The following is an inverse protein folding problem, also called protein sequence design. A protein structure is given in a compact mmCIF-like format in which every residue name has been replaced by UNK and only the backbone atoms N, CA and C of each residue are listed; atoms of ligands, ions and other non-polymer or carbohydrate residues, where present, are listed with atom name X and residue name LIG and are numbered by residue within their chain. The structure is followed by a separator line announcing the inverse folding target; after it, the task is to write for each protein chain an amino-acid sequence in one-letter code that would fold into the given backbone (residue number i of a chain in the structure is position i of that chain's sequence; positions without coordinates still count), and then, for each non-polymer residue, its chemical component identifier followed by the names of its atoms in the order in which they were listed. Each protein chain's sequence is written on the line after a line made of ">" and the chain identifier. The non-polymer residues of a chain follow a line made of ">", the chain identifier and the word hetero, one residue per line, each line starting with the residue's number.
data_IF_620642943284
#
_entry.id   IF_620642943284
#
_cell.length_a   1.000
_cell.length_b   1.000
_cell.length_c   1.000
_cell.angle_alpha   90.00
_cell.angle_beta   90.00
_cell.angle_gamma   90.00
#
_symmetry.space_group_name_H-M   'P 1'
#
loop_
_entity.id
_entity.type
_entity.pdbx_description
1 polymer ?
#
# COMPACT_ATOMS: atom_id res chain seq x y z
N UNK A 1 -2.16 12.39 -20.98
CA UNK A 1 -2.28 13.01 -19.20
C UNK A 1 -2.02 14.39 -19.08
N UNK A 2 -1.77 15.38 -20.67
CA UNK A 2 -2.21 16.97 -20.54
C UNK A 2 -3.24 17.66 -19.86
N UNK A 3 -4.35 16.59 -19.59
CA UNK A 3 -5.49 17.44 -18.86
C UNK A 3 -5.87 16.72 -17.83
N UNK A 4 -5.33 15.92 -17.58
CA UNK A 4 -5.56 15.17 -16.04
C UNK A 4 -5.96 15.86 -15.32
N UNK A 5 -7.12 15.88 -14.08
CA UNK A 5 -7.48 16.40 -13.39
C UNK A 5 -7.07 15.72 -12.25
N UNK A 6 -6.26 15.66 -10.90
CA UNK A 6 -5.93 14.92 -10.11
C UNK A 6 -7.34 14.21 -8.90
N UNK A 7 -7.74 15.89 -9.15
CA UNK A 7 -9.17 15.49 -8.30
C UNK A 7 -9.44 17.35 -7.94
N UNK A 8 -10.73 16.88 -6.51
CA UNK A 8 -11.19 18.83 -6.14
C UNK A 8 -11.02 18.54 -4.70
N UNK A 9 -10.99 19.82 -4.44
CA UNK A 9 -11.53 20.05 -2.92
C UNK A 9 -12.93 20.56 -2.43
N UNK A 10 -13.17 20.08 -2.22
CA UNK A 10 -14.95 20.09 -1.56
C UNK A 10 -14.78 20.97 0.11
N UNK A 11 -15.34 21.69 0.53
CA UNK A 11 -15.74 22.24 1.57
C UNK A 11 -16.59 21.68 2.47
N UNK A 12 -15.62 20.98 3.62
CA UNK A 12 -16.59 20.34 4.48
C UNK A 12 -17.15 21.32 6.12
N UNK A 13 -17.40 22.28 6.04
CA UNK A 13 -17.08 23.33 6.89
C UNK A 13 -15.86 24.51 7.48
N UNK A 14 -16.09 23.61 8.49
CA UNK A 14 -14.36 24.50 8.88
C UNK A 14 -13.36 23.96 8.23
N UNK A 15 -13.15 23.13 7.33
CA UNK A 15 -11.48 22.45 6.35
C UNK A 15 -12.17 22.36 5.01
N UNK A 16 -11.44 21.74 4.24
CA UNK A 16 -11.25 21.01 2.77
C UNK A 16 -10.97 19.88 2.53
N UNK A 17 -11.57 19.13 2.12
CA UNK A 17 -11.09 17.96 1.89
C UNK A 17 -10.62 17.69 0.48
N UNK A 18 -9.90 16.80 0.15
CA UNK A 18 -10.08 16.65 -1.36
C UNK A 18 -10.41 15.85 -1.67
N UNK A 19 -10.45 15.47 -2.98
CA UNK A 19 -11.79 14.17 -3.50
C UNK A 19 -11.07 13.87 -4.76
N UNK A 20 -10.68 12.64 -4.77
CA UNK A 20 -9.61 12.45 -6.26
C UNK A 20 -11.00 11.80 -7.22
N UNK A 21 -10.42 11.93 -8.76
CA UNK A 21 -10.96 11.76 -9.56
C UNK A 21 -11.43 10.00 -9.26
N UNK A 22 -12.48 9.45 -9.85
CA UNK A 22 -11.99 8.02 -10.27
C UNK A 22 -11.05 7.57 -11.04
N UNK A 23 -10.68 6.33 -11.24
CA UNK A 23 -9.75 5.61 -12.14
C UNK A 23 -10.40 4.95 -12.92
N UNK A 24 -11.10 4.05 -12.62
CA UNK A 24 -11.74 2.86 -13.50
C UNK A 24 -12.14 3.82 -14.64
N UNK A 25 -11.66 3.89 -15.97
CA UNK A 25 -11.52 4.04 -17.22
C UNK A 25 -10.63 4.09 -18.12
N UNK A 26 -10.88 4.30 -19.20
CA UNK A 26 -10.11 4.53 -20.43
C UNK A 26 -8.84 5.46 -20.16
N UNK A 27 -7.11 4.92 -20.26
CA UNK A 27 -6.22 5.78 -20.07
C UNK A 27 -5.22 6.31 -21.63
N UNK A 28 -5.38 7.55 -21.72
CA UNK A 28 -4.33 7.40 -22.83
C UNK A 28 -2.99 8.37 -22.69
N UNK A 29 -2.17 7.55 -22.99
CA UNK A 29 -0.75 7.82 -22.44
C UNK A 29 0.08 8.15 -23.72
N UNK A 30 0.49 9.83 -23.34
CA UNK A 30 0.85 10.39 -24.35
C UNK A 30 2.37 10.72 -24.46
N UNK A 31 2.92 10.05 -23.21
CA UNK A 31 4.20 11.01 -22.76
C UNK A 31 5.33 9.85 -23.00
N UNK A 32 6.51 10.11 -24.32
CA UNK A 32 7.48 9.19 -24.92
C UNK A 32 8.10 9.26 -23.42
N UNK A 33 8.93 10.04 -22.57
CA UNK A 33 9.17 9.91 -21.65
C UNK A 33 8.79 8.37 -20.39
N UNK A 34 7.88 8.95 -20.27
CA UNK A 34 7.11 7.84 -19.58
C UNK A 34 6.97 6.12 -20.29
N UNK A 35 7.07 6.17 -21.13
CA UNK A 35 6.82 5.04 -21.99
C UNK A 35 8.09 4.70 -22.47
N UNK A 36 9.15 5.64 -22.42
CA UNK A 36 10.61 5.15 -22.21
C UNK A 36 10.92 4.41 -20.60
N UNK A 37 10.50 5.08 -19.74
CA UNK A 37 10.55 4.47 -18.10
C UNK A 37 10.01 3.11 -18.02
N UNK A 38 8.71 3.35 -18.14
CA UNK A 38 7.84 1.93 -18.61
C UNK A 38 8.82 0.72 -19.32
N UNK A 39 9.44 0.88 -20.34
CA UNK A 39 10.14 -0.12 -21.13
C UNK A 39 11.45 -0.41 -20.84
N UNK A 40 11.51 0.27 -19.84
CA UNK A 40 13.17 -0.06 -18.92
C UNK A 40 12.49 -0.82 -17.43
N UNK A 41 11.80 -0.04 -16.75
CA UNK A 41 11.03 -1.21 -15.43
C UNK A 41 10.94 -2.07 -16.19
N UNK A 42 9.68 -2.46 -17.67
CA UNK A 42 9.26 -4.03 -17.77
C UNK A 42 11.07 -4.91 -17.95
N UNK A 43 12.06 -4.22 -18.49
CA UNK A 43 13.33 -5.04 -18.79
C UNK A 43 13.82 -5.30 -17.73
N UNK A 44 13.78 -4.33 -16.57
CA UNK A 44 14.64 -5.14 -15.28
C UNK A 44 13.86 -6.53 -14.15
N UNK A 45 12.61 -5.71 -14.36
CA UNK A 45 11.50 -6.67 -14.00
C UNK A 45 11.58 -8.17 -14.85
N UNK A 46 11.64 -8.13 -15.79
CA UNK A 46 12.08 -9.52 -16.77
C UNK A 46 13.40 -10.30 -16.46
N UNK A 47 14.08 -9.31 -16.27
CA UNK A 47 15.57 -9.30 -15.44
C UNK A 47 15.72 -10.26 -14.31
N UNK A 48 15.13 -9.77 -13.50
CA UNK A 48 15.18 -9.92 -12.20
C UNK A 48 13.79 -11.58 -11.91
N UNK A 49 12.98 -11.75 -12.68
CA UNK A 49 12.17 -13.00 -13.25
C UNK A 49 13.35 -13.98 -13.67
N UNK A 50 14.09 -13.51 -14.73
CA UNK A 50 14.65 -14.84 -15.10
C UNK A 50 15.85 -14.99 -14.05
N UNK A 51 16.64 -14.13 -13.27
CA UNK A 51 17.26 -14.35 -12.35
C UNK A 51 16.84 -15.38 -10.89
N UNK A 52 15.55 -15.42 -11.12
CA UNK A 52 14.84 -15.65 -9.70
C UNK A 52 15.19 -17.37 -10.11
N UNK A 53 15.08 -17.74 -11.72
CA UNK A 53 15.54 -19.46 -11.53
C UNK A 53 16.50 -20.17 -11.24
N UNK A 54 17.68 -19.32 -11.06
CA UNK A 54 19.03 -19.51 -10.81
C UNK A 54 18.98 -19.26 -9.27
N UNK A 55 18.22 -18.92 -8.41
CA UNK A 55 17.62 -19.22 -6.83
C UNK A 55 17.89 -20.42 -6.43
N UNK A 56 19.01 -21.12 -5.56
CA UNK A 56 18.81 -22.21 -4.90
C UNK A 56 17.91 -22.22 -4.13
N UNK A 57 17.15 -20.92 -3.73
CA UNK A 57 16.26 -21.27 -2.35
C UNK A 57 15.30 -20.10 -2.84
N UNK A 58 14.04 -19.84 -3.85
CA UNK A 58 13.38 -19.03 -3.64
C UNK A 58 12.64 -18.12 -2.35
N UNK A 59 12.21 -19.18 -1.94
CA UNK A 59 11.13 -18.64 -0.51
C UNK A 59 11.80 -18.00 0.31
N UNK A 60 13.47 -18.50 0.44
CA UNK A 60 14.27 -17.88 1.94
C UNK A 60 14.82 -16.54 1.13
N UNK A 61 14.81 -16.24 -0.23
CA UNK A 61 15.02 -14.67 -1.09
C UNK A 61 13.96 -13.96 -0.57
N UNK A 62 12.84 -14.56 -0.99
CA UNK A 62 11.84 -13.77 -0.72
C UNK A 62 11.49 -13.15 0.61
N UNK A 63 11.73 -14.35 1.29
CA UNK A 63 11.22 -13.88 3.18
C UNK A 63 12.64 -12.64 3.42
N UNK A 64 13.73 -12.87 2.59
CA UNK A 64 15.01 -11.77 2.58
C UNK A 64 14.57 -10.44 2.97
N UNK A 65 13.83 -10.33 1.47
CA UNK A 65 13.40 -9.02 1.17
C UNK A 65 12.07 -7.96 1.49
N UNK A 66 11.05 -9.30 1.57
CA UNK A 66 10.14 -9.04 2.64
C UNK A 66 10.75 -8.56 4.25
N UNK A 67 11.75 -9.16 4.44
CA UNK A 67 11.77 -8.73 5.63
C UNK A 67 12.87 -7.22 5.48
N UNK A 68 13.34 -7.18 4.43
CA UNK A 68 14.11 -5.83 4.48
C UNK A 68 13.39 -4.68 4.12
N UNK A 69 12.13 -5.43 3.29
CA UNK A 69 11.42 -4.17 3.18
C UNK A 69 10.14 -3.81 4.12
N UNK A 70 10.08 -4.77 4.52
CA UNK A 70 9.12 -3.95 6.52
C UNK A 70 9.95 -3.36 7.14
N UNK A 71 11.06 -3.97 7.56
CA UNK A 71 12.33 -3.08 8.39
C UNK A 71 12.29 -1.74 7.62
N UNK A 72 12.89 -1.10 6.26
CA UNK A 72 12.83 0.05 5.71
C UNK A 72 11.10 0.82 5.92
N UNK A 73 10.05 -0.33 5.79
CA UNK A 73 8.82 0.68 5.58
C UNK A 73 7.90 0.77 6.65
N UNK A 74 8.51 -0.40 7.95
CA UNK A 74 8.23 0.32 9.25
C UNK A 74 8.91 1.30 9.73
N UNK A 75 10.71 1.30 9.44
CA UNK A 75 10.88 2.86 9.48
C UNK A 75 10.36 4.23 9.13
N UNK A 76 10.12 4.31 8.10
CA UNK A 76 9.19 5.38 7.74
C UNK A 76 8.11 5.97 8.56
N UNK A 77 7.58 4.77 9.23
CA UNK A 77 6.39 4.98 10.07
C UNK A 77 7.19 4.98 11.78
N UNK A 78 8.49 5.09 11.99
CA UNK A 78 9.40 5.54 13.38
C UNK A 78 9.65 3.95 13.85
N UNK A 79 9.33 3.28 13.53
CA UNK A 79 10.29 1.78 14.36
C UNK A 79 11.87 1.80 13.68
N UNK A 80 12.52 1.34 15.30
CA UNK A 80 14.16 1.27 15.01
C UNK A 80 14.44 -0.16 15.00
N UNK A 81 13.88 -1.20 14.63
CA UNK A 81 14.58 -2.34 13.95
C UNK A 81 15.23 -2.74 13.03
N UNK A 82 16.56 -3.05 13.27
CA UNK A 82 17.57 -3.48 12.12
C UNK A 82 16.77 -5.07 11.70
N UNK A 83 17.33 -5.54 10.50
CA UNK A 83 17.47 -6.45 9.89
C UNK A 83 17.77 -7.62 10.79
N UNK A 84 18.98 -7.65 10.90
CA UNK A 84 19.34 -8.51 11.98
C UNK A 84 18.40 -8.80 13.17
N UNK A 85 18.07 -8.06 13.79
CA UNK A 85 17.35 -7.85 14.90
C UNK A 85 16.22 -8.55 14.61
N UNK A 86 15.23 -8.11 13.53
CA UNK A 86 14.16 -8.99 12.87
C UNK A 86 14.13 -10.37 12.62
N UNK A 87 15.24 -10.87 12.20
CA UNK A 87 15.78 -12.21 12.09
C UNK A 87 16.23 -12.79 13.91
N UNK A 88 15.75 -12.46 14.75
CA UNK A 88 16.01 -12.69 16.15
C UNK A 88 14.63 -13.53 16.58
N UNK A 89 14.45 -14.57 17.11
CA UNK A 89 13.72 -14.98 17.75
C UNK A 89 13.46 -14.10 19.07
N UNK A 90 11.85 -14.04 19.39
CA UNK A 90 11.48 -13.05 20.34
C UNK A 90 11.50 -12.95 21.73
N UNK A 91 12.30 -14.16 22.01
CA UNK A 91 12.90 -14.04 23.61
C UNK A 91 14.28 -13.43 23.49
N UNK A 92 15.11 -13.47 22.35
CA UNK A 92 16.35 -13.02 22.40
C UNK A 92 16.12 -11.67 22.20
N UNK A 93 15.71 -11.05 21.64
CA UNK A 93 14.69 -9.65 21.32
C UNK A 93 14.59 -8.52 22.87
N UNK A 94 15.56 -7.61 23.06
CA UNK A 94 15.56 -7.04 24.09
C UNK A 94 14.00 -6.68 24.32
N UNK A 95 13.45 -6.33 25.69
CA UNK A 95 12.07 -6.10 25.98
C UNK A 95 11.25 -4.87 25.22
N UNK A 96 12.39 -3.39 25.71
CA UNK A 96 12.51 -2.38 25.27
C UNK A 96 12.16 -2.48 23.43
N UNK A 97 12.39 -3.29 22.64
CA UNK A 97 12.53 -3.37 21.02
C UNK A 97 11.24 -4.18 20.92
N UNK A 98 10.54 -5.32 21.37
CA UNK A 98 9.88 -6.16 21.34
C UNK A 98 8.56 -5.93 20.62
N UNK A 99 8.22 -4.44 20.87
CA UNK A 99 6.89 -4.02 19.96
C UNK A 99 7.54 -3.64 18.78
N UNK A 100 7.91 -3.24 18.45
CA UNK A 100 8.84 -2.87 16.94
C UNK A 100 9.36 -4.23 16.15
N UNK A 101 10.04 -5.12 16.98
CA UNK A 101 10.04 -6.01 16.32
C UNK A 101 8.50 -6.72 16.12
N UNK A 102 7.76 -6.76 16.78
CA UNK A 102 6.38 -7.42 16.75
C UNK A 102 5.93 -6.75 15.38
N UNK A 103 5.91 -5.31 15.32
CA UNK A 103 5.36 -5.04 14.06
C UNK A 103 5.74 -5.27 12.68
N UNK A 104 7.35 -5.88 12.88
CA UNK A 104 7.97 -6.29 11.51
C UNK A 104 7.54 -7.07 11.41
N UNK A 105 6.89 -8.16 12.47
CA UNK A 105 6.47 -9.65 12.10
C UNK A 105 5.30 -9.70 11.63
N UNK A 106 4.56 -8.63 11.81
CA UNK A 106 3.21 -8.35 11.67
C UNK A 106 2.94 -8.33 10.17
N UNK A 107 4.21 -7.35 9.65
CA UNK A 107 4.24 -7.00 8.52
C UNK A 107 4.54 -8.29 7.83
N UNK A 108 5.85 -8.84 7.96
CA UNK A 108 5.86 -10.39 7.15
C UNK A 108 4.85 -11.34 7.03
N UNK A 109 3.92 -11.35 8.11
CA UNK A 109 2.94 -12.27 8.10
C UNK A 109 2.01 -12.03 7.46
N UNK A 110 1.60 -10.21 7.39
CA UNK A 110 0.33 -9.92 6.61
C UNK A 110 0.31 -10.04 5.16
N UNK A 111 1.67 -9.64 4.68
CA UNK A 111 2.24 -9.84 3.21
C UNK A 111 1.75 -11.44 2.68
N UNK A 112 2.73 -11.95 3.44
CA UNK A 112 2.70 -13.51 3.01
C UNK A 112 1.62 -14.35 2.84
N UNK A 113 0.76 -13.68 3.95
CA UNK A 113 -1.06 -14.18 4.37
C UNK A 113 -1.81 -13.74 3.10
N UNK A 114 -1.57 -12.72 2.50
CA UNK A 114 -2.11 -11.67 2.05
C UNK A 114 -2.02 -12.53 0.10
N UNK A 115 -0.38 -12.94 -0.36
CA UNK A 115 -0.23 -13.85 -1.62
C UNK A 115 -0.99 -14.98 -1.41
N UNK A 116 -0.70 -15.31 -0.20
CA UNK A 116 -1.13 -17.06 -0.44
C UNK A 116 -2.74 -16.93 -0.80
N UNK A 117 -3.80 -15.98 -0.04
CA UNK A 117 -4.93 -15.65 -0.41
C UNK A 117 -5.18 -15.08 -1.89
N UNK A 118 -4.26 -14.74 -2.34
CA UNK A 118 -5.20 -14.24 -3.97
C UNK A 118 -4.93 -15.18 -4.35
N UNK A 119 -4.55 -16.61 -4.21
CA UNK A 119 -5.02 -17.49 -4.99
C UNK A 119 -6.00 -18.21 -5.00
N UNK A 120 -7.42 -17.87 -4.10
CA UNK A 120 -8.43 -17.89 -3.96
C UNK A 120 -9.55 -16.57 -3.76
N UNK A 121 -8.62 -15.68 -3.76
CA UNK A 121 -9.43 -14.59 -3.81
C UNK A 121 -9.04 -13.31 -4.21
N UNK A 122 -9.50 -12.67 -5.17
CA UNK A 122 -8.90 -11.34 -5.77
C UNK A 122 -8.94 -9.91 -5.30
N UNK A 123 -7.91 -9.82 -6.03
CA UNK A 123 -7.61 -7.99 -4.83
C UNK A 123 -8.67 -7.53 -4.58
N UNK A 124 -9.22 -7.13 -3.28
CA UNK A 124 -10.31 -6.65 -2.94
C UNK A 124 -9.92 -6.03 -1.84
N UNK A 125 -11.21 -5.28 -0.91
CA UNK A 125 -11.66 -4.75 0.13
C UNK A 125 -11.48 -5.21 1.60
N UNK A 126 -12.26 -6.53 0.79
CA UNK A 126 -11.71 -7.71 1.56
C UNK A 126 -10.72 -8.22 1.77
N UNK A 127 -9.78 -8.62 1.30
CA UNK A 127 -7.88 -8.82 0.88
C UNK A 127 -7.80 -7.85 2.24
N UNK A 128 -7.57 -6.46 1.46
CA UNK A 128 -7.02 -4.98 2.37
C UNK A 128 -7.11 -5.23 3.40
N UNK A 129 -8.57 -5.52 3.78
CA UNK A 129 -8.98 -5.52 5.17
C UNK A 129 -8.38 -6.24 6.29
N UNK A 130 -8.83 -7.51 5.65
CA UNK A 130 -7.76 -8.62 5.83
C UNK A 130 -6.30 -8.56 6.54
N UNK A 131 -5.51 -7.91 5.27
CA UNK A 131 -3.76 -7.76 5.42
C UNK A 131 -4.17 -6.43 6.61
N UNK A 132 -4.46 -5.64 6.60
CA UNK A 132 -4.63 -4.76 7.74
C UNK A 132 -5.04 -5.19 9.05
N UNK A 133 -5.65 -5.80 9.20
CA UNK A 133 -6.26 -6.50 10.41
C UNK A 133 -5.02 -7.27 11.08
N UNK A 134 -4.25 -7.93 10.11
CA UNK A 134 -2.68 -8.60 10.51
C UNK A 134 -1.58 -7.75 11.20
N UNK A 135 -1.38 -6.58 10.17
CA UNK A 135 -0.82 -5.15 10.41
C UNK A 135 -0.79 -4.68 11.80
N UNK A 136 -2.05 -4.94 12.54
CA UNK A 136 -2.16 -4.00 13.46
C UNK A 136 -2.56 -4.86 14.90
N UNK A 137 -2.52 -6.54 14.68
CA UNK A 137 -2.46 -7.24 15.67
C UNK A 137 -1.51 -6.80 16.69
N UNK A 138 -1.79 -6.48 18.15
CA UNK A 138 -0.58 -6.93 19.09
C UNK A 138 0.06 -5.88 19.23
N UNK A 139 0.53 -4.67 18.52
CA UNK A 139 1.21 -3.69 18.18
C UNK A 139 0.75 -2.14 18.45
N UNK A 140 1.07 -1.36 18.25
CA UNK A 140 0.35 -0.12 18.18
C UNK A 140 -0.64 0.81 16.84
N UNK A 141 -1.41 1.02 17.29
CA UNK A 141 -2.92 1.01 16.58
C UNK A 141 -4.00 -0.10 16.82
N UNK A 142 -3.33 -0.97 17.49
CA UNK A 142 -4.50 -1.75 17.52
C UNK A 142 -6.20 -1.83 17.56
N UNK A 143 -6.40 -0.63 18.38
CA UNK A 143 -7.38 0.04 18.91
C UNK A 143 -8.34 1.04 17.55
N UNK A 144 -7.17 0.93 16.41
CA UNK A 144 -7.42 2.34 15.31
C UNK A 144 -8.07 1.00 14.15
N UNK A 145 -9.68 0.32 14.65
CA UNK A 145 -10.30 -0.20 13.82
C UNK A 145 -9.51 -0.83 13.01
N UNK A 146 -8.40 -1.94 13.77
CA UNK A 146 -8.44 -3.26 12.93
C UNK A 146 -8.92 -4.27 11.72
N UNK A 147 -8.73 -4.08 10.82
CA UNK A 147 -8.93 -4.72 9.47
C UNK A 147 -10.29 -4.12 9.24
N UNK A 148 -11.00 -2.50 9.78
CA UNK A 148 -11.70 -1.18 9.16
C UNK A 148 -11.43 -0.22 8.53
N UNK A 149 -12.37 -0.05 7.43
CA UNK A 149 -12.00 1.48 7.02
C UNK A 149 -12.42 2.43 8.10
N UNK A 150 -12.27 3.44 8.02
CA UNK A 150 -11.86 4.71 9.20
C UNK A 150 -13.17 5.09 8.54
N UNK A 151 -14.24 5.67 10.16
CA UNK A 151 -15.44 6.41 10.34
C UNK A 151 -14.96 7.10 10.46
N UNK A 152 -14.46 8.41 10.87
CA UNK A 152 -13.72 9.51 11.05
C UNK A 152 -13.46 9.95 10.08
N UNK A 153 -13.16 11.14 9.82
CA UNK A 153 -12.09 12.50 9.25
C UNK A 153 -10.29 12.07 10.08
N UNK A 154 -9.89 11.73 8.96
CA UNK A 154 -8.22 11.91 9.26
C UNK A 154 -7.34 13.10 8.37
N UNK A 155 -6.42 13.47 8.88
CA UNK A 155 -5.60 14.13 8.41
C UNK A 155 -3.90 14.17 8.59
N UNK A 156 -3.35 14.48 7.43
CA UNK A 156 -1.64 14.39 7.11
C UNK A 156 -1.06 15.91 6.99
N UNK A 157 0.00 15.82 8.26
CA UNK A 157 0.45 16.92 8.87
C UNK A 157 -0.51 17.87 9.56
N UNK A 158 0.70 19.00 10.04
CA UNK A 158 -0.22 20.03 11.21
C UNK A 158 -0.46 19.20 12.69
N UNK A 159 -0.94 20.00 13.68
CA UNK A 159 -1.39 19.84 14.77
C UNK A 159 -2.74 19.74 14.88
N UNK A 160 -3.52 19.94 14.05
CA UNK A 160 -5.08 19.70 13.64
C UNK A 160 -5.79 19.86 12.12
N UNK A 161 -6.95 19.73 12.28
CA UNK A 161 -7.57 19.50 10.57
C UNK A 161 -7.87 20.83 10.08
N UNK A 162 -7.06 21.59 10.96
CA UNK A 162 -6.84 23.10 10.12
C UNK A 162 -5.94 23.61 9.67
N UNK A 163 -5.04 23.12 10.44
CA UNK A 163 -3.62 23.59 9.63
C UNK A 163 -2.45 22.10 9.80
N UNK A 164 -3.42 21.33 9.03
CA UNK A 164 -3.16 19.88 8.04
C UNK A 164 -2.98 20.21 6.20
N UNK A 165 -1.55 19.67 6.24
CA UNK A 165 -1.15 19.84 4.96
C UNK A 165 -2.24 19.45 3.68
N UNK A 166 -2.59 18.03 3.95
CA UNK A 166 -3.60 17.22 3.56
C UNK A 166 -5.15 16.92 4.22
N UNK A 167 -5.72 16.76 3.68
CA UNK A 167 -7.19 16.42 4.19
C UNK A 167 -7.57 15.05 3.07
N UNK A 168 -7.27 14.08 3.17
CA UNK A 168 -8.16 13.27 2.57
C UNK A 168 -9.79 13.23 2.55
N UNK A 169 -10.40 12.33 1.35
CA UNK A 169 -11.34 11.95 0.73
C UNK A 169 -12.39 11.99 2.65
N UNK A 170 -14.18 12.62 2.14
CA UNK A 170 -14.91 11.95 3.73
C UNK A 170 -14.64 10.74 3.52
N UNK A 171 -14.82 10.72 4.84
CA UNK A 171 -15.25 8.69 5.40
C UNK A 171 -16.13 8.14 4.34
N UNK A 172 -17.06 8.98 4.18
CA UNK A 172 -18.30 8.16 4.35
C UNK A 172 -18.38 7.72 2.18
N UNK A 173 -17.49 8.80 1.47
CA UNK A 173 -17.41 8.39 0.30
C UNK A 173 -15.81 7.05 0.52
N UNK A 174 -15.92 6.66 1.12
CA UNK A 174 -14.48 5.79 1.36
C UNK A 174 -14.57 4.71 0.24
N UNK A 175 -16.38 3.69 0.47
CA UNK A 175 -16.51 2.71 -0.17
C UNK A 175 -16.80 2.64 -1.43
N UNK A 176 -16.99 3.95 -1.69
CA UNK A 176 -17.18 4.50 -3.12
C UNK A 176 -15.28 4.74 -4.01
N UNK A 177 -14.59 4.78 -3.51
CA UNK A 177 -13.26 5.53 -3.77
C UNK A 177 -12.72 3.93 -4.09
N UNK A 178 -13.26 2.96 -2.59
CA UNK A 178 -12.35 1.39 -2.98
C UNK A 178 -13.05 0.43 -3.83
N UNK A 179 -14.19 0.62 -3.91
CA UNK A 179 -14.72 0.19 -4.90
C UNK A 179 -14.36 0.43 -6.57
N UNK A 180 -14.20 1.61 -6.82
CA UNK A 180 -13.62 2.29 -8.10
C UNK A 180 -12.57 1.61 -8.13
N UNK A 181 -11.24 1.68 -6.99
CA UNK A 181 -10.08 0.73 -7.75
C UNK A 181 -10.45 -0.40 -7.40
N UNK A 182 -11.28 -1.09 -6.98
CA UNK A 182 -11.08 -2.51 -7.11
C UNK A 182 -11.11 -2.63 -8.43
N UNK A 183 -13.08 -2.31 -9.43
CA UNK A 183 -13.05 -2.51 -10.66
C UNK A 183 -12.09 -1.92 -11.58
N UNK A 184 -11.34 -0.69 -11.14
CA UNK A 184 -9.95 -0.49 -12.31
C UNK A 184 -9.08 -1.55 -12.02
N UNK A 185 -9.04 -2.20 -11.06
CA UNK A 185 -7.74 -3.33 -10.79
C UNK A 185 -8.17 -5.05 -11.43
N UNK A 186 -9.48 -4.81 -11.87
CA UNK A 186 -10.09 -6.18 -12.36
C UNK A 186 -10.54 -5.71 -13.48
N UNK A 187 -10.31 -4.41 -14.43
CA UNK A 187 -10.90 -3.94 -15.77
C UNK A 187 -10.16 -5.03 -16.68
N UNK A 188 -10.79 -5.43 -17.68
CA UNK A 188 -10.56 -6.00 -18.70
C UNK A 188 -10.94 -5.53 -20.14
N UNK A 189 -11.68 -4.66 -19.98
CA UNK A 189 -12.29 -3.91 -21.09
C UNK A 189 -11.40 -2.95 -21.71
N UNK A 190 -10.75 -2.17 -21.54
CA UNK A 190 -9.80 -1.81 -21.58
C UNK A 190 -7.92 -1.94 -21.17
N UNK A 191 -7.48 -1.98 -21.88
CA UNK A 191 -5.84 -3.02 -21.82
C UNK A 191 -5.22 -1.37 -21.56
N UNK A 192 -4.43 -1.61 -20.06
CA UNK A 192 -3.59 -0.81 -19.56
C UNK A 192 -2.51 -1.52 -19.00
N UNK A 193 -1.52 -1.39 -19.09
CA UNK A 193 0.16 -1.73 -18.17
C UNK A 193 0.14 -1.68 -17.11
N UNK A 194 0.14 -3.08 -16.39
CA UNK A 194 0.65 -3.74 -15.58
C UNK A 194 1.33 -2.61 -14.12
N UNK A 195 2.56 -2.41 -14.56
CA UNK A 195 2.72 -1.25 -13.91
C UNK A 195 2.60 0.13 -13.55
N UNK A 196 1.74 0.63 -14.72
CA UNK A 196 1.10 1.66 -14.41
C UNK A 196 -0.24 1.30 -13.86
N UNK A 197 -0.40 0.24 -14.27
CA UNK A 197 -1.82 0.08 -13.54
C UNK A 197 -1.56 0.38 -11.36
N UNK A 198 -0.62 -0.54 -11.36
CA UNK A 198 0.15 -0.66 -9.86
C UNK A 198 0.41 0.74 -9.21
N UNK A 199 0.63 1.40 -10.43
CA UNK A 199 1.21 3.01 -9.81
C UNK A 199 -0.01 3.87 -9.37
N UNK A 200 -1.18 3.51 -10.25
CA UNK A 200 -2.51 4.34 -10.49
C UNK A 200 -3.09 3.75 -9.12
N UNK A 201 -3.44 2.68 -8.80
CA UNK A 201 -4.09 2.17 -7.72
C UNK A 201 -3.16 2.16 -6.26
N UNK A 202 -1.77 2.34 -6.39
CA UNK A 202 -0.73 2.80 -5.37
C UNK A 202 -0.76 4.62 -5.10
N UNK A 203 -1.33 5.26 -5.93
CA UNK A 203 -1.37 6.95 -5.79
C UNK A 203 -3.04 6.88 -4.78
N UNK A 204 -3.88 6.53 -5.53
CA UNK A 204 -5.25 6.43 -5.78
C UNK A 204 -5.67 5.57 -3.63
N UNK A 205 -5.01 4.88 -3.37
CA UNK A 205 -5.00 4.27 -2.29
C UNK A 205 -4.40 5.08 -1.38
N UNK A 206 -3.43 5.48 -1.18
CA UNK A 206 -3.00 6.21 0.02
C UNK A 206 -3.50 7.56 -0.32
N UNK A 207 -4.43 8.06 -1.15
CA UNK A 207 -4.94 9.55 -1.72
C UNK A 207 -6.26 9.22 -0.36
N UNK A 208 -7.35 8.05 -0.63
CA UNK A 208 -8.60 8.03 0.00
C UNK A 208 -8.25 7.51 1.92
#
# INVERSE_FOLDING_TARGET
>A
MRHFKSGYYVNQGSYKSFQPETINREWNIESMELLNLLSQADRQLGRLDMYSEYIPNMDLFISMHVLKEATQSSKIEGTKTNIEEALLDKEDVNKEKRDDWEEVQNYITALNTAINKLEKLPFSSRLIKETHQILLQGVRGKHKQSGKFRVSQNWIGGASINDATFVPPNYQSINDYMGDLEKFAHNTDYYFPDLLKIALIHYQFETI
#
